data_IF_770513076851
#
_entry.id   IF_770513076851
#
_cell.length_a   1.000
_cell.length_b   1.000
_cell.length_c   1.000
_cell.angle_alpha   90.00
_cell.angle_beta   90.00
_cell.angle_gamma   90.00
#
_symmetry.space_group_name_H-M   'P 1'
#
loop_
_entity.id
_entity.type
_entity.pdbx_description
1 polymer ?
#
# COMPACT_ATOMS: atom_id res chain seq x y z
N UNK A 1 0.40 12.53 -8.95
CA UNK A 1 0.66 11.92 -10.74
C UNK A 1 1.43 10.53 -10.29
N UNK A 2 1.62 9.72 -8.78
CA UNK A 2 1.61 8.75 -8.87
C UNK A 2 0.34 7.69 -8.96
N UNK A 3 -0.56 8.18 -8.48
CA UNK A 3 -2.33 7.56 -8.45
C UNK A 3 -2.42 6.82 -9.72
N UNK A 4 -3.32 5.90 -9.80
CA UNK A 4 -3.44 4.84 -10.30
C UNK A 4 -2.26 3.91 -11.41
N UNK A 5 -1.12 4.03 -10.76
CA UNK A 5 -0.20 3.95 -11.76
C UNK A 5 0.05 2.76 -10.45
N UNK A 6 1.00 1.93 -11.35
CA UNK A 6 2.44 0.92 -10.76
C UNK A 6 3.85 0.93 -11.26
N UNK A 7 4.26 0.91 -10.21
CA UNK A 7 5.69 0.98 -9.96
C UNK A 7 7.07 0.31 -9.74
N UNK A 8 7.84 0.10 -10.48
CA UNK A 8 9.23 -0.73 -9.87
C UNK A 8 9.64 -0.53 -8.88
N UNK A 9 10.42 -0.91 -8.03
CA UNK A 9 11.69 -0.69 -6.86
C UNK A 9 12.18 0.84 -6.56
N UNK A 10 12.65 0.85 -8.18
CA UNK A 10 13.63 2.37 -8.68
C UNK A 10 12.54 3.46 -8.79
N UNK A 11 11.01 3.46 -8.78
CA UNK A 11 10.13 4.66 -9.45
C UNK A 11 9.81 4.22 -10.66
N UNK A 12 9.99 3.45 -11.73
CA UNK A 12 9.85 3.64 -12.97
C UNK A 12 8.35 2.97 -13.47
N UNK A 13 7.65 3.45 -13.97
CA UNK A 13 6.63 2.95 -13.85
C UNK A 13 6.80 1.38 -15.42
N UNK A 14 5.86 0.67 -14.99
CA UNK A 14 5.46 -0.90 -14.95
C UNK A 14 4.22 -1.27 -15.56
N UNK A 15 3.28 -0.10 -15.66
CA UNK A 15 1.63 -0.27 -16.39
C UNK A 15 2.06 -0.03 -17.57
N UNK A 16 2.72 0.21 -18.77
CA UNK A 16 2.91 0.04 -20.22
C UNK A 16 1.92 1.55 -20.44
N UNK A 17 1.92 2.40 -19.21
CA UNK A 17 1.40 4.23 -19.51
C UNK A 17 2.55 4.60 -20.05
N UNK A 18 2.23 6.15 -19.96
CA UNK A 18 3.58 7.25 -20.30
C UNK A 18 4.29 7.53 -18.79
N UNK A 19 5.61 7.73 -18.84
CA UNK A 19 6.34 7.70 -17.67
C UNK A 19 6.04 8.71 -17.13
N UNK A 20 6.13 8.97 -15.86
CA UNK A 20 5.53 9.64 -15.18
C UNK A 20 6.68 10.86 -14.59
N UNK A 21 7.01 11.80 -15.16
CA UNK A 21 7.53 12.82 -14.95
C UNK A 21 7.62 13.34 -13.65
N UNK A 22 8.01 13.50 -12.79
CA UNK A 22 8.05 13.86 -10.98
C UNK A 22 9.31 15.30 -11.43
N UNK A 23 8.78 16.30 -10.85
CA UNK A 23 10.03 17.06 -10.26
C UNK A 23 10.81 16.98 -8.85
N UNK A 24 9.97 16.11 -7.97
CA UNK A 24 9.99 16.29 -7.03
C UNK A 24 10.34 14.68 -6.63
N UNK A 25 11.68 14.79 -5.82
CA UNK A 25 12.58 12.87 -5.67
C UNK A 25 12.65 12.93 -4.01
N UNK A 26 12.43 11.67 -3.78
CA UNK A 26 12.44 11.67 -2.21
C UNK A 26 13.47 10.45 -2.08
N UNK A 27 14.10 10.52 -1.41
CA UNK A 27 15.13 9.63 -0.89
C UNK A 27 14.26 8.29 0.25
N UNK A 28 14.79 7.04 -0.45
CA UNK A 28 13.96 6.16 0.24
C UNK A 28 13.90 5.63 1.37
N UNK A 29 15.57 6.46 1.60
CA UNK A 29 16.41 6.20 3.19
C UNK A 29 15.95 6.93 4.05
N UNK A 30 15.02 7.15 4.88
CA UNK A 30 14.92 8.59 6.23
C UNK A 30 14.81 7.88 7.48
N UNK A 31 15.21 9.05 8.19
CA UNK A 31 15.25 8.29 9.83
C UNK A 31 13.90 8.55 9.94
N UNK A 32 13.39 7.84 11.41
CA UNK A 32 12.11 7.91 11.68
C UNK A 32 11.80 9.03 12.09
N UNK A 33 10.81 9.34 12.47
CA UNK A 33 9.76 10.38 13.24
C UNK A 33 10.42 10.36 14.60
N UNK A 34 10.55 11.73 15.13
CA UNK A 34 11.08 12.29 16.25
C UNK A 34 9.77 11.33 17.39
N UNK A 35 9.86 11.05 18.51
CA UNK A 35 8.96 10.65 19.63
C UNK A 35 8.43 11.57 19.64
N UNK A 36 8.16 12.87 20.20
CA UNK A 36 7.63 14.34 19.65
C UNK A 36 6.66 14.30 19.04
N UNK A 37 6.89 13.93 17.34
CA UNK A 37 5.89 13.93 16.18
C UNK A 37 5.10 12.69 16.08
N UNK A 38 4.95 11.83 17.07
CA UNK A 38 4.24 10.68 17.69
C UNK A 38 2.82 10.80 18.51
N UNK A 39 1.68 10.90 17.46
CA UNK A 39 0.41 10.88 17.81
C UNK A 39 -0.11 9.96 19.12
N UNK A 40 -0.05 10.53 20.38
CA UNK A 40 -0.53 9.57 21.43
C UNK A 40 -1.79 9.15 21.45
N UNK A 41 -2.61 9.73 21.01
CA UNK A 41 -4.59 9.52 20.96
C UNK A 41 -4.42 8.20 20.24
N UNK A 42 -5.35 7.17 20.74
CA UNK A 42 -5.79 6.08 20.60
C UNK A 42 -7.46 6.31 19.87
N UNK A 43 -7.30 6.26 18.08
CA UNK A 43 -8.83 6.46 17.73
C UNK A 43 -8.92 4.91 16.47
N UNK A 44 -10.02 4.73 16.71
CA UNK A 44 -10.82 3.23 15.81
C UNK A 44 -10.99 3.62 14.35
N UNK A 45 -10.37 3.06 13.52
CA UNK A 45 -10.32 2.61 12.06
C UNK A 45 -11.73 2.06 11.98
N UNK A 46 -12.63 2.51 11.50
CA UNK A 46 -13.82 1.63 11.20
C UNK A 46 -13.75 1.13 9.81
N UNK A 47 -13.53 -0.25 9.48
CA UNK A 47 -12.96 -0.53 8.31
C UNK A 47 -13.99 -1.00 7.37
N UNK A 48 -15.37 -1.00 7.94
CA UNK A 48 -16.39 -1.72 7.59
C UNK A 48 -16.59 -3.09 7.50
N UNK A 49 -15.70 -4.04 7.44
CA UNK A 49 -15.87 -5.46 7.77
C UNK A 49 -16.22 -5.94 9.09
N UNK A 50 -17.24 -6.40 9.27
CA UNK A 50 -17.98 -6.37 10.50
C UNK A 50 -17.13 -7.21 11.67
N UNK A 51 -16.41 -8.09 10.93
CA UNK A 51 -15.94 -9.36 11.65
C UNK A 51 -14.46 -8.51 12.21
N UNK A 52 -14.09 -7.60 11.59
CA UNK A 52 -12.55 -7.05 12.01
C UNK A 52 -13.00 -5.56 13.33
N UNK A 53 -14.38 -5.17 12.52
CA UNK A 53 -14.48 -3.82 13.65
C UNK A 53 -15.21 -4.11 15.12
N UNK A 54 -15.69 -5.39 14.63
CA UNK A 54 -16.34 -6.16 16.24
C UNK A 54 -15.28 -7.22 16.89
N UNK A 55 -14.34 -7.56 16.03
CA UNK A 55 -13.54 -8.65 16.87
C UNK A 55 -12.37 -8.25 17.25
N UNK A 56 -11.61 -7.73 16.64
CA UNK A 56 -10.35 -7.08 16.25
C UNK A 56 -10.34 -5.72 16.01
N UNK A 57 -10.65 -4.26 16.65
CA UNK A 57 -10.84 -3.30 15.82
C UNK A 57 -9.57 -2.77 15.47
N UNK A 58 -9.06 -2.18 14.56
CA UNK A 58 -8.14 -1.70 13.63
C UNK A 58 -7.97 0.16 14.41
N UNK A 59 -6.53 0.40 15.11
CA UNK A 59 -6.22 1.74 15.38
C UNK A 59 -5.89 2.67 14.14
N UNK A 60 -5.85 4.04 14.00
CA UNK A 60 -5.78 4.62 12.72
C UNK A 60 -4.00 4.94 13.31
N UNK A 61 -3.17 5.27 12.53
CA UNK A 61 -1.78 4.76 12.53
C UNK A 61 -1.22 3.28 13.47
N UNK A 62 -2.23 2.61 13.86
CA UNK A 62 -1.43 1.46 14.25
C UNK A 62 -1.06 0.59 12.75
N UNK A 63 -0.49 -0.36 13.33
CA UNK A 63 0.08 -2.14 12.23
C UNK A 63 -0.34 -3.50 12.76
N UNK A 64 -1.19 -3.23 11.59
CA UNK A 64 -1.64 -5.11 11.59
C UNK A 64 -1.10 -5.46 10.34
N UNK A 65 -1.29 -7.08 11.14
CA UNK A 65 -0.44 -7.90 10.75
C UNK A 65 -1.83 -9.08 10.02
N UNK A 66 -2.00 -9.56 9.05
CA UNK A 66 -2.90 -10.88 8.41
C UNK A 66 -2.44 -11.88 8.08
N UNK A 67 -2.52 -12.88 8.93
CA UNK A 67 -1.61 -13.76 8.40
C UNK A 67 -2.52 -15.21 8.41
N UNK A 68 -1.68 -16.02 6.99
CA UNK A 68 -2.84 -17.09 6.43
C UNK A 68 -1.75 -17.77 5.64
N UNK A 69 -2.26 -19.13 5.07
CA UNK A 69 -1.90 -20.09 4.04
C UNK A 69 -2.34 -19.70 2.78
N UNK A 70 -2.29 -19.84 1.52
CA UNK A 70 -2.93 -19.91 0.50
C UNK A 70 -4.08 -19.91 0.45
N UNK A 71 -4.65 -19.07 -0.42
CA UNK A 71 -6.20 -19.67 -0.80
C UNK A 71 -7.34 -18.74 0.23
N UNK A 72 -6.62 -18.38 1.90
CA UNK A 72 -7.58 -17.86 2.68
C UNK A 72 -8.83 -17.06 2.44
N UNK A 73 -8.02 -16.21 1.58
CA UNK A 73 -9.25 -14.93 1.06
C UNK A 73 -8.03 -13.83 1.92
N UNK A 74 -7.08 -13.48 1.82
CA UNK A 74 -6.26 -12.32 2.16
C UNK A 74 -6.50 -11.35 1.09
N UNK A 75 -6.03 -11.61 0.05
CA UNK A 75 -6.12 -10.53 -0.89
C UNK A 75 -7.36 -9.71 -1.23
N UNK A 76 -8.51 -10.88 -0.88
CA UNK A 76 -10.15 -9.82 -1.03
C UNK A 76 -10.22 -8.94 0.19
N UNK A 77 -10.11 -9.42 1.64
CA UNK A 77 -9.86 -8.73 2.65
C UNK A 77 -8.96 -7.60 2.24
N UNK A 78 -7.65 -7.46 2.14
CA UNK A 78 -7.05 -6.45 1.66
C UNK A 78 -7.56 -5.41 0.23
N UNK A 79 -8.39 -5.80 -0.82
CA UNK A 79 -9.21 -5.34 -1.58
C UNK A 79 -10.41 -3.86 -0.72
N UNK A 80 -10.56 -5.13 -0.17
CA UNK A 80 -12.72 -4.38 0.93
C UNK A 80 -11.72 -3.69 1.87
N UNK A 81 -10.45 -3.57 2.18
CA UNK A 81 -9.63 -2.84 2.99
C UNK A 81 -10.02 -1.28 2.15
N UNK A 82 -8.95 -1.50 0.57
CA UNK A 82 -8.44 -0.25 0.31
C UNK A 82 -9.61 0.20 -0.43
N UNK A 83 -10.88 -0.40 -0.63
CA UNK A 83 -11.94 0.16 -1.46
C UNK A 83 -12.63 0.94 -0.41
N UNK A 84 -12.86 0.54 0.67
CA UNK A 84 -13.62 1.18 2.00
C UNK A 84 -12.77 2.51 2.73
N UNK A 85 -11.91 2.37 2.62
CA UNK A 85 -10.57 3.74 2.90
C UNK A 85 -10.66 4.73 1.67
N UNK A 86 -11.16 3.99 0.97
CA UNK A 86 -10.94 5.11 -0.52
C UNK A 86 -12.71 5.56 -0.55
N UNK A 87 -13.49 4.86 -0.45
CA UNK A 87 -14.82 5.33 -0.47
C UNK A 87 -15.38 5.83 0.84
N UNK A 88 -14.96 5.46 1.93
CA UNK A 88 -15.73 6.06 3.54
C UNK A 88 -14.84 7.05 4.05
N UNK A 89 -13.65 7.00 3.74
CA UNK A 89 -12.63 7.77 4.39
C UNK A 89 -11.68 8.74 3.39
N UNK A 90 -11.76 8.89 2.28
CA UNK A 90 -11.95 9.36 0.90
C UNK A 90 -10.06 9.42 0.94
N UNK A 91 -9.67 8.62 2.13
CA UNK A 91 -8.20 8.22 2.07
C UNK A 91 -7.67 7.77 0.34
N UNK A 92 -6.12 7.53 0.73
CA UNK A 92 -5.24 7.02 -0.29
C UNK A 92 -4.97 5.95 -0.08
N UNK A 93 -4.30 4.52 -0.91
CA UNK A 93 -3.96 3.68 -0.43
C UNK A 93 -2.71 3.24 -1.52
N UNK A 94 -1.25 3.16 -0.43
CA UNK A 94 -0.39 2.68 -1.34
C UNK A 94 -0.19 1.05 -0.75
N UNK A 95 -0.09 0.10 -2.12
CA UNK A 95 0.13 -0.82 -2.13
C UNK A 95 1.68 -1.72 -2.40
N UNK A 96 2.50 -2.00 -1.36
CA UNK A 96 3.72 -2.86 -2.02
C UNK A 96 3.73 -4.36 -1.65
N UNK A 97 3.69 -4.77 -3.08
CA UNK A 97 4.14 -6.43 -3.26
C UNK A 97 5.36 -6.60 -3.04
N UNK A 98 5.45 -7.38 -2.30
CA UNK A 98 7.28 -7.81 -1.75
C UNK A 98 7.06 -9.74 -2.17
N UNK A 99 7.88 -10.02 -2.99
CA UNK A 99 7.92 -11.20 -3.48
C UNK A 99 7.40 -11.82 -4.21
N UNK A 100 5.77 -10.94 -4.59
CA UNK A 100 4.75 -11.63 -5.45
C UNK A 100 5.04 -12.00 -6.20
N UNK A 101 3.85 -13.45 -6.61
CA UNK A 101 4.10 -14.27 -8.07
C UNK A 101 4.02 -12.93 -8.79
N UNK A 102 4.54 -13.12 -10.42
CA UNK A 102 4.03 -12.02 -10.91
C UNK A 102 2.51 -12.06 -11.58
N UNK A 103 2.07 -13.11 -11.57
CA UNK A 103 0.55 -13.49 -11.96
C UNK A 103 -0.50 -12.59 -10.85
N UNK A 104 -0.19 -13.36 -9.47
CA UNK A 104 -1.30 -12.51 -8.35
C UNK A 104 -1.17 -10.96 -8.77
N UNK A 105 0.22 -10.49 -8.75
CA UNK A 105 0.46 -8.75 -8.40
C UNK A 105 -0.67 -8.38 -10.00
N UNK A 106 -0.58 -9.20 -11.12
CA UNK A 106 -1.32 -8.89 -12.21
C UNK A 106 -2.86 -9.09 -11.93
N UNK A 107 -3.23 -10.02 -11.41
CA UNK A 107 -4.81 -10.13 -11.13
C UNK A 107 -5.31 -8.88 -10.00
N UNK A 108 -4.21 -8.74 -9.22
CA UNK A 108 -4.80 -7.26 -8.62
C UNK A 108 -4.72 -6.18 -8.89
N UNK A 109 -3.84 -6.27 -9.79
CA UNK A 109 -3.91 -4.70 -10.34
C UNK A 109 -5.37 -5.02 -11.48
N UNK A 110 -5.95 -5.25 -12.02
CA UNK A 110 -6.99 -5.92 -12.75
C UNK A 110 -8.52 -5.72 -11.95
N UNK A 111 -8.15 -6.32 -10.99
CA UNK A 111 -9.41 -6.40 -10.10
C UNK A 111 -9.80 -5.04 -9.06
N UNK A 112 -8.36 -4.08 -9.04
CA UNK A 112 -8.41 -3.07 -8.54
C UNK A 112 -8.82 -1.85 -9.85
N UNK A 113 -8.46 -2.36 -11.23
CA UNK A 113 -9.00 -1.15 -12.26
C UNK A 113 -10.35 -1.62 -12.72
N UNK A 114 -11.21 -2.60 -12.66
CA UNK A 114 -12.35 -3.27 -12.51
C UNK A 114 -13.06 -2.58 -10.97
N UNK A 115 -13.10 -2.65 -10.08
CA UNK A 115 -13.46 -2.13 -9.15
C UNK A 115 -13.52 -0.57 -9.19
N UNK A 116 -12.77 -0.36 -10.13
CA UNK A 116 -12.53 1.97 -10.01
C UNK A 116 -11.57 1.67 -8.48
N UNK A 117 -10.98 1.52 -7.62
CA UNK A 117 -10.05 1.86 -6.91
C UNK A 117 -9.03 1.80 -6.81
N UNK A 118 -8.65 1.76 -8.15
CA UNK A 118 -6.92 2.17 -8.77
C UNK A 118 -6.57 3.55 -8.47
N UNK A 119 -7.64 4.12 -9.13
CA UNK A 119 -7.29 6.07 -8.78
C UNK A 119 -7.20 6.75 -7.43
N UNK A 120 -7.43 6.05 -6.82
CA UNK A 120 -6.99 6.25 -5.10
C UNK A 120 -5.69 5.57 -4.51
N UNK A 121 -5.30 4.54 -5.44
CA UNK A 121 -4.04 3.71 -4.99
C UNK A 121 -2.59 3.92 -5.66
N UNK A 122 -2.16 3.91 -5.06
CA UNK A 122 -0.44 3.66 -6.09
C UNK A 122 0.01 2.50 -5.99
N UNK A 123 0.55 1.51 -6.07
CA UNK A 123 1.21 -0.11 -6.55
C UNK A 123 2.63 0.43 -6.42
N UNK A 124 3.35 -0.35 -6.50
CA UNK A 124 4.89 -0.67 -6.05
C UNK A 124 4.74 -2.32 -6.06
N UNK A 125 5.82 -2.67 -7.17
CA UNK A 125 6.07 -4.29 -6.97
C UNK A 125 7.03 -4.47 -7.12
N UNK A 126 7.70 -5.37 -6.03
CA UNK A 126 9.19 -5.90 -6.54
C UNK A 126 9.09 -7.43 -6.10
N UNK A 127 8.72 -8.23 -7.52
CA UNK A 127 7.98 -9.80 -7.46
C UNK A 127 9.32 -10.90 -7.73
N UNK A 128 8.68 -11.92 -7.31
CA UNK A 128 9.66 -13.06 -7.08
C UNK A 128 10.72 -13.21 -8.17
N UNK A 129 10.79 -12.82 -9.30
CA UNK A 129 11.85 -12.62 -10.46
C UNK A 129 12.69 -11.43 -10.33
N UNK A 130 12.58 -10.50 -9.34
CA UNK A 130 13.41 -9.25 -9.14
C UNK A 130 14.89 -9.72 -8.21
N UNK A 131 16.27 -9.19 -8.28
CA UNK A 131 16.76 -9.33 -7.14
C UNK A 131 16.61 -9.29 -5.94
N UNK A 132 16.96 -10.01 -5.25
CA UNK A 132 16.97 -10.09 -3.20
C UNK A 132 17.48 -8.83 -2.82
N UNK A 133 17.70 -7.77 -3.47
CA UNK A 133 18.24 -6.42 -3.34
C UNK A 133 17.27 -5.41 -3.44
N UNK A 134 16.80 -5.48 -4.59
CA UNK A 134 15.46 -5.08 -5.36
C UNK A 134 14.02 -5.53 -4.13
N UNK A 135 13.64 -6.77 -3.86
CA UNK A 135 12.56 -6.76 -3.02
C UNK A 135 12.65 -6.68 -1.97
N UNK A 136 13.58 -6.66 -1.05
CA UNK A 136 13.99 -6.40 0.04
C UNK A 136 13.90 -4.82 0.40
N UNK A 137 13.87 -3.53 -0.97
CA UNK A 137 13.37 -2.56 -0.77
C UNK A 137 12.07 -1.64 -1.30
N UNK A 138 11.28 -2.47 -1.88
CA UNK A 138 10.06 -2.27 -2.19
C UNK A 138 9.12 -1.97 -1.05
N UNK A 139 9.17 -2.16 -0.15
CA UNK A 139 8.44 -1.30 0.98
C UNK A 139 8.98 -0.39 1.45
N UNK A 140 10.45 0.09 1.38
CA UNK A 140 10.36 1.34 1.34
C UNK A 140 10.48 2.50 0.53
N UNK A 141 10.06 1.61 -0.97
CA UNK A 141 9.97 2.56 -1.81
C UNK A 141 8.09 3.15 -1.44
N UNK A 142 7.79 2.05 -1.35
CA UNK A 142 6.16 2.63 -1.06
C UNK A 142 5.71 3.14 -0.10
N UNK A 143 6.33 3.27 1.09
CA UNK A 143 6.51 4.06 2.15
C UNK A 143 6.96 5.53 1.94
N UNK A 144 7.57 5.40 1.03
CA UNK A 144 8.64 7.11 0.38
C UNK A 144 7.35 8.04 -0.06
N UNK A 145 6.46 6.94 -0.84
CA UNK A 145 5.27 7.75 -1.53
C UNK A 145 3.81 7.72 -0.89
N UNK A 146 4.20 6.67 0.44
CA UNK A 146 3.29 7.44 1.20
C UNK A 146 3.47 9.03 2.25
N UNK A 147 4.88 8.52 2.52
CA UNK A 147 4.62 9.85 3.39
C UNK A 147 4.31 10.92 2.41
N UNK A 148 4.56 11.07 1.31
CA UNK A 148 4.29 12.14 0.69
C UNK A 148 2.83 12.67 0.60
N UNK A 149 2.10 11.81 0.39
CA UNK A 149 0.78 11.84 0.49
C UNK A 149 0.35 12.18 1.62
N UNK A 150 0.86 11.72 2.82
CA UNK A 150 0.60 12.03 3.99
C UNK A 150 1.13 13.49 4.68
N UNK A 151 2.39 13.98 4.37
CA UNK A 151 3.22 15.36 4.86
C UNK A 151 2.98 16.19 4.02
N UNK A 152 2.44 15.93 2.30
CA UNK A 152 2.55 17.21 1.89
C UNK A 152 0.85 17.35 1.50
N UNK A 153 0.09 16.39 1.22
CA UNK A 153 -1.28 16.64 1.46
C UNK A 153 -2.35 16.35 2.14
N UNK A 154 -1.54 15.82 3.32
CA UNK A 154 -2.13 15.92 4.90
C UNK A 154 -3.59 14.80 4.68
N UNK A 155 -3.41 13.72 3.61
CA UNK A 155 -4.29 12.86 3.74
C UNK A 155 -4.31 11.70 4.30
N UNK A 156 -5.41 11.03 4.72
CA UNK A 156 -5.24 9.73 5.70
C UNK A 156 -5.05 8.46 4.55
N UNK A 157 -3.88 8.02 4.87
CA UNK A 157 -3.18 7.32 4.11
C UNK A 157 -3.10 5.34 5.09
N UNK A 158 -3.53 4.34 3.61
CA UNK A 158 -3.29 2.86 4.28
C UNK A 158 -2.35 2.66 3.49
N UNK A 159 -0.91 2.27 3.70
CA UNK A 159 0.06 1.26 3.91
C UNK A 159 -0.16 -0.25 3.67
N UNK A 160 -0.10 -0.79 2.72
CA UNK A 160 -0.46 -2.36 2.43
C UNK A 160 0.95 -3.23 2.02
N UNK A 161 1.56 -4.23 2.84
CA UNK A 161 2.08 -4.51 1.92
C UNK A 161 1.97 -6.15 2.36
N UNK A 162 2.65 -6.60 1.43
CA UNK A 162 2.15 -8.03 1.40
C UNK A 162 3.48 -8.50 1.27
N UNK A 163 3.65 -9.82 1.92
CA UNK A 163 5.33 -10.14 1.89
C UNK A 163 4.91 -12.06 1.91
N UNK A 164 5.29 -12.93 0.50
CA UNK A 164 5.24 -14.20 1.11
C UNK A 164 6.20 -14.53 1.33
N UNK A 165 6.17 -15.75 2.22
CA UNK A 165 7.25 -16.37 3.07
C UNK A 165 7.41 -16.89 1.89
N UNK A 166 9.50 -16.82 2.11
CA UNK A 166 9.91 -17.84 0.89
C UNK A 166 10.46 -18.93 1.81
#
# INVERSE_FOLDING_TARGET
DTLGRLFDVLGNTIDNKKEVKTKKVNPIHRSAPKHEELATSTEMLVTGIKVVDLMEPYTKGGKTGLFGGAGVGKTVLIQELIRNIAAEHGGYSVFAGVGERTREGNDLYNEMTESGVIDKTTMVFGQMNEPPGARLRVALSGLAMAEYFRDDEGRDLSLIHISEPT
#
